data_IF_619798800016
#
_entry.id   IF_619798800016
#
_cell.length_a   1.000
_cell.length_b   1.000
_cell.length_c   1.000
_cell.angle_alpha   90.00
_cell.angle_beta   90.00
_cell.angle_gamma   90.00
#
_symmetry.space_group_name_H-M   'P 1'
#
loop_
_entity.id
_entity.type
_entity.pdbx_description
1 polymer ?
#
# COMPACT_ATOMS: atom_id res chain seq x y z
N UNK A 1 16.23 -9.81 -13.63
CA UNK A 1 14.70 -9.50 -13.35
C UNK A 1 14.75 -8.99 -11.80
N UNK A 2 14.48 -7.59 -11.85
CA UNK A 2 14.73 -6.84 -10.48
C UNK A 2 12.77 -6.51 -10.80
N UNK A 3 12.01 -6.82 -8.99
CA UNK A 3 11.37 -6.76 -8.44
C UNK A 3 11.09 -5.23 -8.23
N UNK A 4 10.22 -4.50 -8.29
CA UNK A 4 10.26 -3.18 -7.35
C UNK A 4 8.95 -3.37 -6.31
N UNK A 5 9.14 -3.17 -5.43
CA UNK A 5 7.69 -2.56 -4.62
C UNK A 5 7.26 -1.49 -4.75
N UNK A 6 6.09 -0.59 -4.82
CA UNK A 6 6.14 0.64 -5.05
C UNK A 6 5.06 1.34 -3.93
N UNK A 7 5.58 2.31 -3.61
CA UNK A 7 4.59 3.77 -3.16
C UNK A 7 4.91 4.74 -3.77
N UNK A 8 3.70 5.42 -3.60
CA UNK A 8 3.52 6.63 -3.93
C UNK A 8 2.70 7.16 -3.19
N UNK A 9 3.00 8.97 -3.09
CA UNK A 9 2.67 9.64 -1.75
C UNK A 9 1.97 10.88 -2.41
N UNK A 10 0.72 11.60 -1.78
CA UNK A 10 0.11 12.92 -2.32
C UNK A 10 1.22 14.12 -2.58
N UNK A 11 2.51 13.89 -1.95
CA UNK A 11 3.72 14.80 -2.34
C UNK A 11 3.92 14.40 -3.57
N UNK A 12 3.43 15.31 -4.53
CA UNK A 12 4.93 15.79 -5.93
C UNK A 12 5.39 14.50 -6.28
N UNK A 13 4.94 13.82 -7.19
CA UNK A 13 5.69 12.99 -8.27
C UNK A 13 6.77 11.94 -7.93
N UNK A 14 6.84 11.75 -6.40
CA UNK A 14 7.84 11.15 -5.91
C UNK A 14 7.61 9.56 -6.05
N UNK A 15 8.41 8.99 -6.52
CA UNK A 15 8.31 7.11 -6.23
C UNK A 15 9.76 6.52 -5.26
N UNK A 16 8.99 5.59 -4.57
CA UNK A 16 10.10 4.70 -4.13
C UNK A 16 9.95 3.30 -4.92
N UNK A 17 11.19 2.83 -4.76
CA UNK A 17 11.64 1.72 -5.18
C UNK A 17 12.13 0.42 -4.44
N UNK A 18 12.08 -0.35 -4.24
CA UNK A 18 12.51 -1.40 -3.32
C UNK A 18 13.11 -2.56 -3.73
N UNK A 19 14.04 -2.34 -4.40
CA UNK A 19 14.88 -3.56 -5.68
C UNK A 19 15.48 -4.79 -5.25
N UNK A 20 14.94 -5.91 -5.85
CA UNK A 20 15.63 -7.35 -6.07
C UNK A 20 16.30 -7.25 -7.30
N UNK A 21 17.70 -8.65 -6.76
CA UNK A 21 18.03 -9.48 -7.92
C UNK A 21 16.99 -10.49 -8.20
N UNK A 22 17.67 -11.07 -9.69
CA UNK A 22 17.29 -12.05 -9.92
C UNK A 22 16.46 -13.11 -8.87
N UNK A 23 17.36 -13.35 -8.19
CA UNK A 23 17.19 -14.35 -6.92
C UNK A 23 16.45 -13.95 -5.69
N UNK A 24 15.57 -12.57 -6.31
CA UNK A 24 15.12 -11.83 -5.06
C UNK A 24 15.08 -11.64 -3.92
N UNK A 25 16.63 -11.26 -4.14
CA UNK A 25 17.37 -10.53 -2.83
C UNK A 25 17.36 -9.07 -3.12
N UNK A 26 16.99 -8.32 -2.13
CA UNK A 26 17.25 -7.03 -2.25
C UNK A 26 18.51 -6.30 -2.15
N UNK A 27 18.46 -5.49 -3.24
CA UNK A 27 19.88 -5.01 -3.63
C UNK A 27 19.93 -3.57 -3.48
N UNK A 28 18.74 -2.72 -2.95
CA UNK A 28 18.74 -1.35 -2.55
C UNK A 28 17.53 -0.59 -2.41
N UNK A 29 17.06 0.27 -2.08
CA UNK A 29 16.17 1.23 -1.89
C UNK A 29 16.09 2.51 -2.39
N UNK A 30 15.37 2.91 -3.20
CA UNK A 30 15.74 4.45 -4.29
C UNK A 30 14.55 4.90 -4.01
N UNK A 31 14.41 6.24 -3.85
CA UNK A 31 13.47 6.97 -4.04
C UNK A 31 13.60 8.46 -5.35
N UNK A 32 12.59 8.28 -6.61
CA UNK A 32 13.04 9.34 -7.62
C UNK A 32 12.11 10.29 -7.27
N UNK A 33 12.61 11.89 -7.80
CA UNK A 33 11.91 12.79 -7.94
C UNK A 33 11.53 13.04 -9.17
N UNK A 34 10.55 12.98 -9.74
CA UNK A 34 10.28 12.83 -11.46
C UNK A 34 10.24 14.27 -12.00
N UNK A 35 10.31 15.35 -10.92
CA UNK A 35 10.37 16.87 -11.23
C UNK A 35 11.53 17.47 -11.55
N UNK A 36 12.73 16.84 -10.97
CA UNK A 36 13.84 16.92 -11.00
C UNK A 36 14.76 16.07 -11.30
N UNK A 37 13.99 14.98 -11.93
CA UNK A 37 15.37 13.70 -12.30
C UNK A 37 16.12 13.04 -11.66
N UNK A 38 15.79 13.60 -10.49
CA UNK A 38 16.82 12.70 -9.02
C UNK A 38 16.51 11.77 -8.61
N UNK A 39 17.92 11.08 -8.46
CA UNK A 39 17.90 9.69 -7.51
C UNK A 39 18.66 9.86 -6.19
N UNK A 40 17.70 9.16 -5.00
CA UNK A 40 18.19 9.14 -3.52
C UNK A 40 18.17 8.11 -3.41
N UNK A 41 19.43 7.62 -2.91
CA UNK A 41 19.44 6.09 -2.66
C UNK A 41 19.72 6.16 -1.17
N UNK A 42 19.01 5.30 -0.52
CA UNK A 42 18.36 5.29 0.73
C UNK A 42 19.21 4.33 1.76
N UNK A 43 19.43 2.93 0.73
CA UNK A 43 20.01 1.38 1.32
C UNK A 43 20.36 0.75 0.35
N UNK A 44 21.53 0.67 0.39
CA UNK A 44 22.94 0.26 -0.78
C UNK A 44 22.85 -1.69 -0.29
N UNK A 45 22.77 -1.71 0.60
CA UNK A 45 22.58 -3.26 1.14
C UNK A 45 21.34 -3.62 1.64
N UNK A 46 21.09 -5.16 1.38
CA UNK A 46 19.62 -5.89 1.59
C UNK A 46 19.15 -5.91 3.04
N UNK A 47 20.06 -5.71 4.08
CA UNK A 47 19.87 -6.04 5.88
C UNK A 47 19.90 -4.74 6.70
N UNK A 48 20.04 -3.38 5.73
CA UNK A 48 20.03 -1.77 6.19
C UNK A 48 18.64 -1.78 6.36
N UNK A 49 17.71 -1.57 5.66
CA UNK A 49 16.28 -0.84 5.56
C UNK A 49 15.47 -0.51 4.65
N UNK A 50 13.99 -0.97 4.52
CA UNK A 50 13.31 -0.88 3.54
C UNK A 50 12.58 0.46 3.33
N UNK A 51 12.11 1.10 1.87
CA UNK A 51 11.21 2.23 2.16
C UNK A 51 10.13 1.91 2.58
N UNK A 52 9.51 1.95 3.47
CA UNK A 52 8.23 1.89 3.80
C UNK A 52 6.92 2.79 3.31
N UNK A 53 6.88 4.17 3.11
CA UNK A 53 5.79 5.57 3.26
C UNK A 53 6.92 6.59 3.22
N UNK A 54 6.39 7.85 2.65
CA UNK A 54 6.99 8.83 2.55
C UNK A 54 5.88 10.23 3.13
N UNK A 55 6.31 11.00 3.61
CA UNK A 55 5.23 11.89 4.49
C UNK A 55 4.14 12.36 3.64
N UNK A 56 2.57 12.80 4.14
CA UNK A 56 1.71 13.89 3.08
C UNK A 56 2.49 14.83 2.74
N UNK A 57 3.57 15.40 3.51
CA UNK A 57 4.49 16.62 3.30
C UNK A 57 5.51 16.68 2.16
N UNK A 58 5.94 15.32 1.79
CA UNK A 58 6.67 15.16 0.62
C UNK A 58 8.32 14.99 1.15
N UNK A 59 8.62 15.70 2.91
CA UNK A 59 10.04 16.11 3.49
C UNK A 59 10.53 15.03 4.23
N UNK A 60 9.79 14.06 4.38
CA UNK A 60 10.49 12.84 5.05
C UNK A 60 10.00 11.65 4.63
N UNK A 61 10.70 10.48 5.01
CA UNK A 61 10.82 9.20 4.67
C UNK A 61 10.92 8.11 5.94
N UNK A 62 9.88 7.50 5.89
CA UNK A 62 9.73 6.60 7.26
C UNK A 62 10.42 4.78 6.58
N UNK A 63 11.44 4.37 7.21
CA UNK A 63 12.19 2.92 7.09
C UNK A 63 11.97 2.16 7.80
N UNK A 64 11.83 1.03 7.87
CA UNK A 64 12.27 0.14 8.82
C UNK A 64 13.16 -1.09 8.35
N UNK A 65 14.03 -1.46 9.51
CA UNK A 65 14.74 -2.31 9.60
C UNK A 65 15.05 -3.82 9.12
N UNK A 66 15.57 -4.35 8.07
CA UNK A 66 15.27 -5.55 7.40
C UNK A 66 16.70 -6.74 7.73
N UNK A 67 16.60 -6.93 9.26
CA UNK A 67 17.15 -7.76 9.82
C UNK A 67 16.04 -9.09 9.98
N UNK A 68 17.10 -10.37 10.10
CA UNK A 68 16.56 -11.61 10.62
C UNK A 68 16.21 -11.42 11.85
N UNK A 69 16.54 -11.00 12.68
CA UNK A 69 16.25 -10.90 13.60
C UNK A 69 15.42 -10.44 14.32
N UNK A 70 14.29 -10.30 13.78
CA UNK A 70 12.80 -9.92 14.28
C UNK A 70 13.03 -8.22 15.68
N UNK A 71 13.31 -8.65 16.47
CA UNK A 71 13.28 -8.09 17.68
C UNK A 71 14.43 -7.02 17.78
N UNK A 72 15.38 -7.13 16.58
CA UNK A 72 16.13 -5.40 16.17
C UNK A 72 15.79 -4.91 15.61
N UNK A 73 14.29 -5.04 14.36
CA UNK A 73 13.91 -4.32 13.15
C UNK A 73 13.48 -3.01 13.97
N UNK A 74 14.24 -1.71 13.90
CA UNK A 74 13.89 -0.65 14.23
C UNK A 74 13.13 0.00 12.99
N UNK A 75 12.26 1.30 13.80
CA UNK A 75 11.61 2.19 12.69
C UNK A 75 11.98 3.41 12.78
N UNK A 76 12.40 4.14 12.04
CA UNK A 76 13.32 5.13 11.54
C UNK A 76 12.55 6.16 10.77
N UNK A 77 12.73 7.07 11.18
CA UNK A 77 12.13 8.29 9.84
C UNK A 77 13.41 9.53 9.36
N UNK A 78 13.76 9.55 8.83
CA UNK A 78 14.70 10.75 7.92
C UNK A 78 14.21 12.09 7.38
N UNK A 79 14.79 13.29 7.73
CA UNK A 79 14.88 14.37 6.17
C UNK A 79 14.93 13.26 5.27
N UNK A 80 13.98 13.91 3.78
CA UNK A 80 14.05 13.09 2.77
C UNK A 80 15.64 13.81 1.84
N UNK A 81 15.59 14.92 1.91
CA UNK A 81 16.45 15.97 1.61
C UNK A 81 17.71 16.14 2.08
N UNK A 82 17.90 15.70 3.40
CA UNK A 82 19.54 15.76 4.07
C UNK A 82 19.81 14.67 4.29
N UNK A 83 18.83 13.75 4.47
CA UNK A 83 19.27 11.99 5.05
C UNK A 83 19.52 12.70 6.67
N UNK A 84 19.38 13.12 7.20
CA UNK A 84 18.89 13.40 8.68
C UNK A 84 18.00 12.30 9.81
N UNK A 85 18.29 11.70 10.46
CA UNK A 85 17.85 11.10 11.41
C UNK A 85 16.92 12.38 11.97
N UNK A 86 15.58 12.11 11.81
CA UNK A 86 14.45 12.95 12.44
C UNK A 86 14.27 11.88 13.56
N UNK A 87 13.73 10.37 13.68
CA UNK A 87 13.35 9.66 14.97
C UNK A 87 13.76 8.59 14.94
N UNK A 88 13.73 7.39 15.55
CA UNK A 88 14.26 5.95 15.95
C UNK A 88 13.46 5.79 17.52
N UNK A 89 12.79 4.27 17.15
CA UNK A 89 12.10 3.62 18.05
C UNK A 89 12.57 2.61 18.31
N UNK A 90 12.29 2.14 19.45
CA UNK A 90 12.55 0.52 20.14
C UNK A 90 11.62 -0.22 21.11
N UNK A 91 9.91 1.05 20.59
CA UNK A 91 8.91 0.29 21.35
C UNK A 91 8.55 -1.23 21.22
N UNK A 92 8.60 -1.13 19.45
CA UNK A 92 8.29 -2.41 18.69
C UNK A 92 8.93 -2.70 17.91
N UNK A 93 8.63 -4.02 17.06
CA UNK A 93 9.41 -4.54 16.50
C UNK A 93 8.87 -4.25 14.48
N UNK A 94 9.11 -3.00 14.11
CA UNK A 94 8.46 -3.11 12.84
C UNK A 94 8.40 -4.16 11.67
N UNK A 95 6.98 -4.00 10.90
CA UNK A 95 7.15 -4.84 9.57
C UNK A 95 6.63 -3.80 8.92
N UNK A 96 5.31 -3.36 8.93
CA UNK A 96 4.83 -2.53 8.07
C UNK A 96 4.36 -0.62 9.05
N UNK A 97 4.30 0.20 8.12
CA UNK A 97 4.29 1.10 8.91
C UNK A 97 3.98 2.87 7.91
N UNK A 98 2.89 3.34 8.14
CA UNK A 98 2.00 4.65 7.23
C UNK A 98 1.98 5.88 8.05
N UNK A 99 2.60 6.99 7.25
CA UNK A 99 2.15 7.62 7.67
C UNK A 99 0.83 8.15 7.65
N UNK A 100 0.41 9.05 8.94
CA UNK A 100 -0.93 9.62 8.88
C UNK A 100 -0.76 11.21 8.09
N UNK A 101 -2.42 11.69 7.71
CA UNK A 101 -2.60 12.76 7.85
C UNK A 101 -2.04 13.76 9.39
N UNK A 102 -2.44 13.43 9.82
CA UNK A 102 -2.42 13.08 11.24
C UNK A 102 -0.84 13.74 11.88
N UNK A 103 -0.56 14.94 12.39
CA UNK A 103 0.71 15.29 12.83
C UNK A 103 1.35 14.28 13.90
N UNK A 104 2.68 13.32 13.29
CA UNK A 104 3.22 12.82 14.18
C UNK A 104 2.62 11.57 14.68
N UNK A 105 1.63 11.42 13.81
CA UNK A 105 1.16 9.64 14.05
C UNK A 105 1.14 9.10 13.39
N UNK A 106 1.89 7.67 13.59
CA UNK A 106 2.07 6.53 12.30
C UNK A 106 0.98 5.76 12.56
N UNK A 107 0.58 4.78 11.24
CA UNK A 107 -0.43 3.72 11.34
C UNK A 107 1.00 2.39 11.12
N UNK A 108 0.86 1.76 11.79
CA UNK A 108 2.10 0.74 12.39
C UNK A 108 2.01 -0.54 12.04
N UNK A 109 2.42 -2.01 11.72
CA UNK A 109 1.97 -3.08 11.98
C UNK A 109 3.20 -3.92 12.34
N UNK A 110 3.02 -4.19 13.57
CA UNK A 110 4.20 -4.82 14.59
C UNK A 110 4.28 -5.75 15.09
N UNK A 111 5.57 -6.29 15.99
CA UNK A 111 5.26 -6.95 17.39
C UNK A 111 5.93 -6.32 18.53
N UNK A 112 5.13 -5.89 19.38
CA UNK A 112 5.20 -5.02 20.81
C UNK A 112 5.56 -6.21 21.61
N UNK A 113 6.97 -5.93 22.26
CA UNK A 113 7.36 -6.96 23.56
C UNK A 113 6.15 -7.48 24.35
N UNK A 114 5.78 -8.17 24.84
CA UNK A 114 4.79 -8.81 25.88
C UNK A 114 3.11 -8.67 25.38
N UNK A 115 3.05 -8.52 24.03
CA UNK A 115 1.61 -8.02 23.89
C UNK A 115 1.70 -9.51 22.45
N UNK A 116 1.14 -10.36 22.24
CA UNK A 116 0.68 -11.19 21.24
C UNK A 116 -0.21 -11.31 20.09
N UNK A 117 -1.36 -10.73 20.20
CA UNK A 117 -2.34 -11.01 19.33
C UNK A 117 -2.95 -9.94 18.42
N UNK A 118 -2.67 -8.79 19.09
CA UNK A 118 -3.23 -7.22 18.17
C UNK A 118 -1.55 -6.62 18.07
N UNK A 119 -1.77 -6.64 16.44
CA UNK A 119 -0.43 -6.19 15.79
C UNK A 119 -0.54 -5.23 14.93
N UNK A 120 -1.58 -4.14 15.33
CA UNK A 120 -1.79 -3.35 14.39
C UNK A 120 -1.95 -2.24 15.00
N UNK A 121 -1.47 -0.45 15.27
CA UNK A 121 -1.92 0.25 16.15
C UNK A 121 -1.47 1.30 15.67
N UNK A 122 -1.98 2.00 16.31
CA UNK A 122 -1.35 3.97 16.13
C UNK A 122 -0.23 4.05 16.88
N UNK A 123 0.53 5.00 16.42
CA UNK A 123 1.97 5.07 17.43
C UNK A 123 2.10 6.78 17.20
N UNK A 124 2.18 7.55 17.98
CA UNK A 124 2.48 8.95 18.13
C UNK A 124 3.90 9.16 18.58
N UNK A 125 5.03 9.44 17.26
CA UNK A 125 6.33 9.70 17.17
C UNK A 125 6.89 11.24 18.38
N UNK A 126 6.24 12.38 18.54
CA UNK A 126 6.51 12.84 19.79
C UNK A 126 6.40 12.34 20.74
N UNK A 127 5.67 11.30 21.13
CA UNK A 127 5.15 10.87 22.44
C UNK A 127 6.19 9.49 22.81
N UNK A 128 6.38 9.22 21.19
CA UNK A 128 7.50 7.95 21.48
C UNK A 128 6.43 6.78 22.33
N UNK A 129 5.04 6.58 21.88
CA UNK A 129 4.20 5.69 22.85
C UNK A 129 2.83 5.26 21.50
N UNK A 130 2.97 3.78 22.19
CA UNK A 130 1.36 3.41 21.48
C UNK A 130 0.09 4.12 21.78
N UNK A 131 -0.61 5.01 21.29
CA UNK A 131 -2.16 5.28 21.69
C UNK A 131 -3.14 4.65 21.39
N UNK A 132 -3.10 4.14 20.59
CA UNK A 132 -4.21 3.27 20.09
C UNK A 132 -3.83 1.50 19.63
N UNK A 133 -4.50 0.68 20.36
CA UNK A 133 -4.50 -0.61 19.52
C UNK A 133 -5.83 -1.02 18.78
N UNK A 134 -5.49 -1.14 17.61
CA UNK A 134 -6.72 -1.78 16.48
C UNK A 134 -6.43 -3.57 16.64
N UNK A 135 -8.25 -3.75 16.66
CA UNK A 135 -7.99 -5.20 16.34
C UNK A 135 -7.56 -6.17 15.56
N UNK A 136 -7.31 -7.02 16.13
CA UNK A 136 -6.52 -7.93 14.60
C UNK A 136 -4.82 -7.53 14.41
N UNK A 137 -4.75 -8.41 12.87
CA UNK A 137 -3.35 -8.52 12.93
C UNK A 137 -2.92 -8.10 11.36
N UNK A 138 -4.00 -7.53 10.29
CA UNK A 138 -4.22 -7.24 9.47
C UNK A 138 -2.78 -6.08 8.62
N UNK A 139 -2.32 -6.91 7.52
CA UNK A 139 -1.20 -6.40 7.13
C UNK A 139 -1.76 -5.01 6.32
N UNK A 140 -1.05 -3.69 6.80
CA UNK A 140 -1.49 -2.31 5.98
C UNK A 140 -1.43 -2.72 4.54
N UNK A 141 -0.84 -3.57 3.40
CA UNK A 141 -1.40 -3.45 2.22
C UNK A 141 -2.71 -4.18 1.85
N UNK A 142 -3.42 -4.52 2.93
CA UNK A 142 -4.52 -4.72 2.83
C UNK A 142 -5.82 -4.03 3.71
N UNK A 143 -5.36 -2.98 3.63
CA UNK A 143 -5.73 -1.66 4.85
C UNK A 143 -6.19 -0.42 3.89
N UNK A 144 -6.93 0.75 3.75
CA UNK A 144 -6.81 1.22 3.27
C UNK A 144 -6.89 3.23 4.14
N UNK A 145 -6.00 4.08 3.36
CA UNK A 145 -6.96 5.00 3.79
C UNK A 145 -7.60 5.79 2.67
N UNK A 146 -8.49 6.84 3.02
CA UNK A 146 -9.38 7.45 2.49
C UNK A 146 -8.62 8.58 1.92
N UNK A 147 -9.16 9.49 0.69
CA UNK A 147 -8.14 10.52 0.01
C UNK A 147 -7.75 11.51 0.80
N UNK A 148 -8.67 11.87 1.74
CA UNK A 148 -7.63 13.23 2.72
C UNK A 148 -6.87 12.23 3.85
N UNK A 149 -7.03 11.17 3.68
CA UNK A 149 -5.74 10.53 4.49
C UNK A 149 -6.50 10.54 6.35
N UNK A 150 -7.93 11.30 6.29
CA UNK A 150 -8.06 11.26 7.77
C UNK A 150 -8.98 10.04 8.19
N UNK A 151 -9.39 9.29 7.03
CA UNK A 151 -9.69 7.47 7.75
C UNK A 151 -9.33 6.87 7.44
N UNK A 152 -8.91 5.75 8.12
CA UNK A 152 -8.44 4.25 7.98
C UNK A 152 -9.53 3.39 8.11
N UNK A 153 -9.41 2.50 6.94
CA UNK A 153 -10.40 1.47 6.68
C UNK A 153 -9.30 0.09 6.89
N UNK A 154 -9.82 -0.96 7.59
CA UNK A 154 -9.05 -2.22 7.47
C UNK A 154 -9.97 -3.89 7.97
N UNK A 155 -9.76 -4.67 7.44
CA UNK A 155 -10.56 -5.95 7.55
C UNK A 155 -10.28 -6.14 9.39
N UNK A 156 -11.52 -6.43 9.72
CA UNK A 156 -11.11 -7.42 11.10
C UNK A 156 -11.11 -8.87 10.93
N UNK A 157 -9.39 -9.13 11.09
CA UNK A 157 -9.06 -10.33 10.80
C UNK A 157 -9.45 -11.31 11.84
N UNK A 158 -10.61 -11.15 13.07
CA UNK A 158 -10.95 -12.10 13.77
C UNK A 158 -12.44 -12.25 13.76
N UNK A 159 -13.16 -11.84 13.39
CA UNK A 159 -14.51 -11.62 12.58
C UNK A 159 -14.86 -11.44 10.83
N UNK A 160 -15.69 -12.77 10.15
CA UNK A 160 -16.17 -13.15 9.12
C UNK A 160 -16.55 -11.64 8.94
N UNK A 161 -16.75 -10.91 7.72
CA UNK A 161 -17.44 -9.54 7.41
C UNK A 161 -17.45 -8.45 7.83
N UNK A 162 -16.87 -8.45 8.55
CA UNK A 162 -16.54 -7.15 9.37
C UNK A 162 -15.28 -6.24 9.09
N UNK A 163 -15.64 -5.05 8.68
CA UNK A 163 -14.87 -3.97 8.42
C UNK A 163 -15.01 -2.88 9.67
N UNK A 164 -13.97 -2.68 9.95
CA UNK A 164 -13.70 -1.50 10.97
C UNK A 164 -12.79 -0.43 10.12
N UNK A 165 -13.82 0.88 10.05
CA UNK A 165 -13.36 2.37 9.78
C UNK A 165 -12.93 3.34 10.83
N UNK A 166 -12.04 4.21 11.24
CA UNK A 166 -11.24 4.69 12.09
C UNK A 166 -11.23 6.25 11.80
N UNK A 167 -11.91 6.72 12.18
CA UNK A 167 -11.33 7.90 12.00
C UNK A 167 -10.23 8.78 12.94
N UNK A 168 -9.08 9.23 12.33
CA UNK A 168 -7.66 9.09 12.81
C UNK A 168 -7.45 10.77 13.58
N UNK A 169 -8.46 11.44 13.58
CA UNK A 169 -8.70 12.78 14.44
C UNK A 169 -9.04 12.44 15.87
N UNK A 170 -9.71 11.52 15.63
CA UNK A 170 -10.74 11.43 17.17
C UNK A 170 -10.69 9.57 17.70
N UNK A 171 -10.33 8.87 16.66
CA UNK A 171 -9.60 7.51 17.22
C UNK A 171 -11.30 6.57 17.70
N UNK A 172 -12.00 7.43 16.93
CA UNK A 172 -13.62 6.33 17.42
C UNK A 172 -13.36 5.49 16.14
N UNK A 173 -13.85 3.98 16.26
CA UNK A 173 -13.90 3.36 15.45
C UNK A 173 -15.66 3.08 15.42
N UNK A 174 -15.46 2.48 14.22
CA UNK A 174 -16.83 1.82 13.42
C UNK A 174 -16.71 0.52 12.89
N UNK A 175 -17.28 0.05 13.24
CA UNK A 175 -17.83 -1.87 12.59
C UNK A 175 -18.84 -1.95 11.96
N UNK A 176 -18.73 -1.98 10.28
CA UNK A 176 -19.51 -2.07 8.57
C UNK A 176 -19.39 -3.75 9.03
N UNK A 177 -20.36 -4.20 8.92
CA UNK A 177 -20.95 -5.59 8.32
C UNK A 177 -21.40 -5.77 7.10
N UNK A 178 -20.37 -6.75 6.15
CA UNK A 178 -20.74 -6.46 4.87
C UNK A 178 -21.52 -7.77 4.44
N UNK A 179 -21.79 -8.45 5.25
CA UNK A 179 -22.96 -9.67 5.38
C UNK A 179 -21.87 -11.05 4.48
N UNK A 180 -20.68 -10.65 4.28
CA UNK A 180 -19.64 -11.78 3.89
C UNK A 180 -19.20 -13.31 4.44
N UNK A 181 -19.65 -14.46 3.83
CA UNK A 181 -19.47 -15.96 4.58
C UNK A 181 -18.09 -16.07 5.03
N UNK A 182 -16.85 -15.43 4.88
CA UNK A 182 -15.49 -15.75 4.64
C UNK A 182 -14.83 -14.10 5.61
N UNK A 183 -13.52 -14.24 5.89
CA UNK A 183 -12.96 -13.12 5.98
C UNK A 183 -12.91 -12.11 4.94
N UNK A 184 -13.28 -10.54 5.49
CA UNK A 184 -12.75 -10.03 4.14
C UNK A 184 -11.19 -9.78 3.90
N UNK A 185 -10.30 -9.92 2.50
CA UNK A 185 -9.39 -10.02 2.41
C UNK A 185 -8.63 -8.92 2.10
N UNK A 186 -9.21 -7.89 1.56
CA UNK A 186 -8.68 -6.38 1.08
C UNK A 186 -9.85 -5.36 1.04
N UNK A 187 -9.17 -3.83 1.42
CA UNK A 187 -10.35 -2.79 1.41
C UNK A 187 -9.49 -2.21 0.06
N UNK A 188 -10.27 -0.98 -0.18
CA UNK A 188 -9.82 0.03 -1.19
C UNK A 188 -10.34 1.14 -0.99
N UNK A 189 -10.09 2.52 -0.70
CA UNK A 189 -10.99 3.52 -0.56
C UNK A 189 -11.26 3.87 -2.33
N UNK A 190 -12.46 4.30 -2.66
CA UNK A 190 -12.93 4.43 -4.29
C UNK A 190 -12.74 6.19 -3.94
N UNK A 191 -12.69 6.48 -2.93
CA UNK A 191 -13.34 8.22 -3.09
C UNK A 191 -12.52 8.65 -1.19
N UNK A 192 -13.67 9.69 -0.85
CA UNK A 192 -13.70 10.13 1.06
C UNK A 192 -14.66 8.97 1.54
N UNK A 193 -15.79 8.58 1.11
CA UNK A 193 -17.34 8.28 2.09
C UNK A 193 -17.27 6.41 1.32
N UNK A 194 -16.64 6.71 -0.13
CA UNK A 194 -16.84 4.69 -0.76
C UNK A 194 -15.57 4.28 -0.83
N UNK A 195 -15.73 2.62 -0.64
CA UNK A 195 -14.43 2.02 0.04
C UNK A 195 -15.03 0.72 -1.11
N UNK A 196 -14.01 -0.16 -1.17
CA UNK A 196 -14.37 -1.68 -1.72
C UNK A 196 -13.50 -2.65 -1.40
N UNK A 197 -14.32 -3.81 -1.18
CA UNK A 197 -14.00 -4.39 -0.12
C UNK A 197 -13.85 -6.56 -1.15
N UNK A 198 -12.89 -6.72 -0.83
CA UNK A 198 -12.65 -8.32 -1.27
C UNK A 198 -12.94 -9.09 -0.39
N UNK A 199 -14.11 -9.94 -0.07
CA UNK A 199 -14.18 -11.05 0.71
C UNK A 199 -13.12 -12.60 0.13
N UNK A 200 -12.95 -13.69 1.10
CA UNK A 200 -12.81 -14.78 0.86
C UNK A 200 -13.56 -15.80 -0.06
N UNK A 201 -14.01 -15.63 -0.29
CA UNK A 201 -15.33 -15.79 -1.52
C UNK A 201 -15.37 -15.31 -2.87
N UNK A 202 -14.27 -14.74 -2.37
CA UNK A 202 -13.79 -13.65 -3.97
C UNK A 202 -15.13 -12.98 -4.51
N UNK A 203 -16.14 -12.15 -3.35
CA UNK A 203 -17.32 -11.09 -4.15
C UNK A 203 -16.22 -10.00 -3.73
N UNK A 204 -16.44 -9.17 -4.96
CA UNK A 204 -16.29 -7.41 -4.52
C UNK A 204 -17.18 -6.95 -3.98
N UNK A 205 -16.97 -6.23 -3.07
CA UNK A 205 -18.13 -5.39 -2.08
C UNK A 205 -18.00 -3.79 -2.29
N UNK A 206 -18.42 -3.23 -2.65
CA UNK A 206 -18.68 -1.88 -2.78
C UNK A 206 -19.90 -1.28 -1.64
N UNK A 207 -19.49 -0.15 -0.95
CA UNK A 207 -19.73 0.56 -0.23
C UNK A 207 -19.74 1.79 0.86
N UNK A 208 -20.69 2.24 1.12
CA UNK A 208 -20.06 3.71 2.07
C UNK A 208 -19.37 3.49 3.35
N UNK A 209 -19.11 4.75 3.87
CA UNK A 209 -18.62 4.72 5.45
C UNK A 209 -19.61 4.63 6.22
N UNK A 210 -20.93 5.54 5.67
CA UNK A 210 -22.23 4.79 6.76
C UNK A 210 -22.13 3.00 6.87
N UNK A 211 -21.81 2.22 5.81
CA UNK A 211 -22.15 0.93 6.11
C UNK A 211 -23.00 0.53 5.33
N UNK A 212 -23.58 1.55 3.97
CA UNK A 212 -24.69 1.29 3.01
C UNK A 212 -24.12 0.43 1.92
N UNK A 213 -24.42 -0.81 1.90
CA UNK A 213 -24.07 -1.46 0.16
C UNK A 213 -24.18 -1.23 -0.83
N UNK A 214 -23.65 -0.14 -1.60
CA UNK A 214 -24.13 -0.13 -2.86
C UNK A 214 -24.40 -1.24 -3.84
N UNK A 215 -23.28 -2.02 -4.32
CA UNK A 215 -23.20 -3.04 -5.27
C UNK A 215 -22.15 -4.19 -4.66
N UNK A 216 -22.19 -5.55 -5.64
CA UNK A 216 -21.86 -6.59 -5.32
C UNK A 216 -21.72 -7.05 -6.41
N UNK A 217 -19.94 -7.83 -6.56
CA UNK A 217 -20.25 -8.29 -7.88
C UNK A 217 -20.79 -9.51 -7.90
N UNK A 218 -20.57 -10.22 -9.16
CA UNK A 218 -20.79 -12.20 -9.05
C UNK A 218 -19.14 -12.70 -8.03
N UNK A 219 -19.33 -14.02 -8.18
CA UNK A 219 -17.99 -14.50 -7.26
C UNK A 219 -17.01 -14.78 -8.68
N UNK A 220 -15.75 -13.96 -8.34
CA UNK A 220 -14.81 -13.87 -9.28
C UNK A 220 -14.07 -15.24 -9.35
N UNK A 221 -13.69 -15.69 -10.86
CA UNK A 221 -12.78 -16.66 -10.59
C UNK A 221 -11.51 -16.74 -10.26
N UNK A 222 -10.86 -17.39 -9.19
CA UNK A 222 -9.75 -16.70 -9.33
C UNK A 222 -8.60 -17.50 -9.41
N UNK A 223 -8.50 -18.68 -10.58
CA UNK A 223 -7.55 -19.36 -10.99
C UNK A 223 -6.70 -18.28 -11.87
N UNK A 224 -7.45 -17.32 -12.06
CA UNK A 224 -6.91 -16.04 -13.08
C UNK A 224 -6.00 -15.07 -12.39
N UNK A 225 -6.22 -14.87 -10.75
CA UNK A 225 -5.53 -14.47 -10.19
C UNK A 225 -4.66 -14.54 -9.03
N UNK A 226 -3.69 -13.99 -9.14
CA UNK A 226 -2.33 -14.10 -8.07
C UNK A 226 -2.83 -13.71 -6.65
N UNK A 227 -2.70 -14.17 -5.57
CA UNK A 227 -3.33 -13.95 -4.28
C UNK A 227 -3.41 -12.67 -3.75
N UNK A 228 -4.50 -12.05 -3.84
CA UNK A 228 -4.92 -10.87 -3.90
C UNK A 228 -4.66 -10.24 -5.04
N UNK A 229 -5.19 -9.61 -6.49
CA UNK A 229 -4.77 -9.48 -7.10
C UNK A 229 -4.58 -7.73 -7.12
N UNK A 230 -3.86 -7.09 -7.41
CA UNK A 230 -4.18 -5.51 -7.66
C UNK A 230 -4.77 -4.82 -8.87
N UNK A 231 -5.57 -4.06 -8.27
CA UNK A 231 -6.76 -3.23 -8.78
C UNK A 231 -6.24 -1.71 -8.97
N UNK A 232 -6.89 -1.08 -10.00
CA UNK A 232 -6.70 0.43 -10.11
C UNK A 232 -8.05 0.87 -10.35
N UNK A 233 -8.54 1.84 -10.49
CA UNK A 233 -9.56 2.85 -10.84
C UNK A 233 -9.13 3.69 -12.17
N UNK A 234 -10.42 3.16 -13.18
CA UNK A 234 -10.12 3.85 -14.49
C UNK A 234 -11.68 4.55 -14.78
N UNK A 235 -11.43 5.71 -15.15
CA UNK A 235 -12.80 6.23 -15.85
C UNK A 235 -13.95 5.84 -14.78
N UNK A 236 -14.33 5.77 -13.74
CA UNK A 236 -14.87 5.43 -12.43
C UNK A 236 -14.84 3.87 -12.76
N UNK A 237 -14.45 3.26 -13.29
CA UNK A 237 -14.26 1.41 -13.15
C UNK A 237 -13.85 1.13 -12.73
N UNK A 238 -13.26 -0.13 -11.46
CA UNK A 238 -12.40 -0.74 -11.00
C UNK A 238 -11.73 -2.07 -11.97
N UNK A 239 -10.93 -2.03 -12.31
CA UNK A 239 -9.97 -2.92 -13.29
C UNK A 239 -8.87 -3.72 -12.42
N UNK A 240 -9.00 -5.13 -12.88
CA UNK A 240 -8.29 -5.60 -12.26
C UNK A 240 -7.05 -6.36 -13.54
N UNK A 241 -6.05 -6.79 -13.23
CA UNK A 241 -5.16 -7.06 -13.59
C UNK A 241 -4.79 -8.61 -13.50
N UNK A 242 -5.28 -9.68 -14.50
CA UNK A 242 -5.13 -11.01 -14.13
C UNK A 242 -3.75 -11.20 -14.13
N UNK A 243 -3.44 -12.72 -13.92
CA UNK A 243 -2.28 -13.06 -13.71
C UNK A 243 -1.15 -13.43 -15.65
N UNK A 244 -1.88 -12.89 -16.59
CA UNK A 244 -1.17 -12.49 -17.78
C UNK A 244 -1.02 -10.92 -17.87
N UNK A 245 -1.50 -10.03 -17.19
CA UNK A 245 -2.08 -8.81 -17.50
C UNK A 245 -3.03 -8.57 -18.58
N UNK A 246 -3.77 -8.96 -18.17
CA UNK A 246 -5.33 -8.84 -19.01
C UNK A 246 -5.87 -7.70 -18.27
N UNK A 247 -6.57 -6.57 -18.32
CA UNK A 247 -7.55 -6.05 -18.00
C UNK A 247 -9.19 -6.75 -17.82
N UNK A 248 -9.19 -6.37 -16.68
CA UNK A 248 -10.92 -6.83 -16.42
C UNK A 248 -11.33 -5.85 -15.73
N UNK A 249 -12.62 -5.43 -16.22
CA UNK A 249 -14.06 -4.71 -15.54
C UNK A 249 -14.64 -5.62 -14.68
N UNK A 250 -14.27 -5.35 -13.15
CA UNK A 250 -15.57 -5.89 -12.23
C UNK A 250 -16.67 -5.95 -12.11
N UNK A 251 -17.08 -5.01 -12.78
CA UNK A 251 -18.56 -4.82 -12.65
C UNK A 251 -19.43 -5.66 -13.25
N UNK A 252 -19.22 -6.23 -14.81
CA UNK A 252 -19.42 -7.16 -15.69
C UNK A 252 -18.41 -8.32 -15.47
N UNK A 253 -17.38 -8.16 -15.31
CA UNK A 253 -16.55 -9.53 -15.15
C UNK A 253 -16.16 -9.67 -16.61
N UNK A 254 -15.89 -8.69 -17.59
CA UNK A 254 -15.68 -8.67 -18.75
C UNK A 254 -14.16 -8.37 -19.13
N UNK A 255 -13.53 -8.90 -20.29
CA UNK A 255 -12.17 -8.33 -20.47
C UNK A 255 -12.72 -7.11 -21.34
N UNK A 256 -11.51 -5.79 -20.68
CA UNK A 256 -11.51 -5.09 -20.95
C UNK A 256 -10.05 -5.12 -22.02
N UNK A 257 -8.82 -5.14 -21.77
CA UNK A 257 -8.03 -5.38 -22.27
C UNK A 257 -7.05 -6.74 -22.38
N UNK A 258 -6.50 -7.00 -23.74
CA UNK A 258 -5.62 -8.27 -23.82
C UNK A 258 -4.19 -7.80 -23.80
N UNK A 259 -3.34 -8.29 -22.90
CA UNK A 259 -2.07 -8.22 -22.54
C UNK A 259 -1.43 -8.96 -24.02
N UNK A 260 -0.73 -8.40 -25.01
CA UNK A 260 -0.50 -8.76 -26.58
C UNK A 260 1.37 -8.96 -26.27
N UNK A 261 1.52 -8.93 -25.48
CA UNK A 261 3.40 -9.42 -24.89
C UNK A 261 3.26 -10.41 -24.13
N UNK A 262 4.18 -11.80 -25.10
CA UNK A 262 4.28 -12.73 -24.72
C UNK A 262 5.26 -13.82 -24.33
N UNK A 263 5.84 -12.41 -23.73
CA UNK A 263 7.44 -12.74 -22.95
C UNK A 263 7.61 -12.03 -21.26
N UNK A 264 8.16 -12.68 -20.10
CA UNK A 264 8.24 -12.49 -19.22
C UNK A 264 7.09 -11.95 -18.04
N UNK A 265 7.36 -13.24 -16.71
CA UNK A 265 5.93 -13.06 -16.17
C UNK A 265 5.73 -11.32 -16.12
N UNK A 266 4.32 -10.85 -16.21
CA UNK A 266 4.13 -9.27 -16.30
C UNK A 266 4.12 -8.75 -14.87
N UNK A 267 4.78 -8.15 -14.53
CA UNK A 267 5.10 -7.58 -12.99
C UNK A 267 3.81 -6.42 -13.59
N UNK A 268 2.91 -6.09 -13.07
CA UNK A 268 1.14 -6.10 -13.32
C UNK A 268 1.59 -4.34 -13.52
N UNK A 269 3.06 -3.65 -13.47
CA UNK A 269 2.93 -2.18 -13.07
C UNK A 269 4.12 -1.11 -14.00
N UNK A 270 4.77 -2.53 -14.68
CA UNK A 270 5.91 -2.06 -16.27
C UNK A 270 5.71 -1.37 -17.14
N UNK A 271 4.76 -2.04 -17.87
CA UNK A 271 4.57 -1.78 -19.45
C UNK A 271 3.91 -0.51 -19.57
N UNK A 272 3.05 0.28 -18.60
CA UNK A 272 2.55 1.80 -18.78
C UNK A 272 2.38 2.02 -17.39
N UNK A 273 3.04 3.41 -16.76
CA UNK A 273 3.20 3.67 -15.27
C UNK A 273 1.29 4.17 -14.75
N UNK A 274 1.28 3.64 -13.60
CA UNK A 274 0.03 4.22 -13.01
C UNK A 274 0.46 4.77 -11.10
N UNK A 275 0.03 6.32 -11.35
CA UNK A 275 0.29 6.47 -9.89
C UNK A 275 -1.19 6.84 -9.63
N UNK A 276 -1.11 6.16 -8.31
CA UNK A 276 -1.64 6.09 -7.02
C UNK A 276 -1.53 7.91 -6.28
N UNK A 277 -2.44 8.73 -6.36
CA UNK A 277 -2.91 9.39 -5.47
C UNK A 277 -4.15 10.19 -5.25
N UNK A 278 -5.28 10.00 -6.10
CA UNK A 278 -6.60 11.23 -6.09
C UNK A 278 -7.98 10.53 -6.67
N UNK A 279 -7.98 9.08 -6.92
CA UNK A 279 -9.10 8.78 -7.84
C UNK A 279 -8.97 8.62 -9.52
N UNK A 280 -7.66 9.26 -9.65
CA UNK A 280 -7.62 10.23 -11.05
C UNK A 280 -6.49 8.79 -11.63
N UNK A 281 -6.14 8.33 -12.35
CA UNK A 281 -4.60 7.44 -13.15
C UNK A 281 -4.45 8.36 -14.04
N UNK A 282 -3.56 8.61 -14.07
CA UNK A 282 -2.56 9.19 -14.91
C UNK A 282 -2.15 7.65 -16.37
N UNK A 283 -3.08 7.67 -17.29
CA UNK A 283 -2.37 6.93 -18.39
C UNK A 283 -0.89 7.97 -19.00
N UNK A 284 0.09 7.30 -18.98
CA UNK A 284 1.19 7.52 -19.88
C UNK A 284 0.64 7.45 -21.22
N UNK A 285 -0.19 8.32 -22.09
CA UNK A 285 -0.39 8.04 -23.36
C UNK A 285 0.34 7.81 -24.11
N UNK A 286 -0.11 7.10 -24.71
CA UNK A 286 1.18 5.76 -25.07
C UNK A 286 2.01 6.35 -26.60
N UNK A 287 1.69 7.67 -27.35
CA UNK A 287 2.10 8.22 -28.64
C UNK A 287 3.38 9.48 -28.30
N UNK A 288 3.58 9.72 -27.02
CA UNK A 288 4.36 10.74 -26.51
C UNK A 288 5.43 10.73 -25.75
N UNK A 289 5.31 9.23 -24.61
CA UNK A 289 6.48 8.62 -23.77
C UNK A 289 7.61 8.46 -23.76
N UNK A 290 8.79 9.72 -23.46
CA UNK A 290 10.16 9.41 -23.20
C UNK A 290 9.85 8.41 -22.22
N UNK A 291 10.05 6.76 -22.48
CA UNK A 291 10.06 5.85 -22.06
C UNK A 291 11.02 5.87 -20.48
N UNK A 292 11.06 6.01 -18.92
CA UNK A 292 11.53 6.46 -17.79
C UNK A 292 12.57 5.40 -18.20
N UNK A 293 13.53 5.71 -18.51
CA UNK A 293 14.80 4.42 -18.37
C UNK A 293 15.10 4.24 -17.16
N UNK A 294 14.50 3.61 -15.78
CA UNK A 294 14.58 3.16 -14.94
C UNK A 294 16.24 2.48 -14.78
N UNK A 295 16.78 1.69 -15.64
CA UNK A 295 18.22 1.53 -16.03
C UNK A 295 18.83 2.40 -15.62
N UNK A 296 19.14 3.68 -16.41
CA UNK A 296 19.74 4.75 -16.15
C UNK A 296 20.07 5.04 -14.94
N UNK A 297 19.00 4.64 -13.88
CA UNK A 297 18.91 5.06 -12.14
C UNK A 297 19.75 3.46 -11.68
N UNK A 298 19.57 2.38 -12.31
CA UNK A 298 19.84 1.21 -11.91
C UNK A 298 21.75 1.54 -12.39
N UNK A 299 22.10 1.70 -13.06
CA UNK A 299 23.65 1.70 -13.91
C UNK A 299 24.04 3.16 -13.00
N UNK A 300 24.86 2.41 -11.97
CA UNK A 300 26.52 2.96 -11.51
C UNK A 300 27.37 2.09 -11.02
#
# INVERSE_FOLDING_TARGET
MIYFDCGVHNANRTAFFNCTNEDGKQIGTFLIDFNTDEKFVYATEPDESEIFDISPCGTKVLTIDRTYEKRKRKTKIFNLKTKELLFETNVFFGYEAWFTYVPNLLVVRADVKGKSNDKLFLFDTQKNEIVHFMQGNACLPYCSKNFYDDVFVYPNSRKKDEVIVLDLNTLEEKTIHLGAKKLIHRIEALGNDEFFAIDGEFFGIKFTAEGEILWKTKKLDWEKFYYAPNFFILDNQIIFNDSLGNRIDISTGELTHTNVRSWGKSTPFFDNWVIYNTGKMYEINTDKTDKLNIQKYLEK
#
